data_IF_615335946651
#
_entry.id   IF_615335946651
#
_cell.length_a   1.000
_cell.length_b   1.000
_cell.length_c   1.000
_cell.angle_alpha   90.00
_cell.angle_beta   90.00
_cell.angle_gamma   90.00
#
_symmetry.space_group_name_H-M   'P 1'
#
loop_
_entity.id
_entity.type
_entity.pdbx_description
1 polymer ?
#
# COMPACT_ATOMS: atom_id res chain seq x y z
N UNK A 1 29.48 0.51 -4.81
CA UNK A 1 28.82 -0.39 -4.59
C UNK A 1 27.83 -0.59 -2.97
N UNK A 2 26.82 -0.83 -2.36
CA UNK A 2 27.04 -1.10 -1.06
C UNK A 2 26.74 -2.48 -0.76
N UNK A 3 27.45 -3.24 0.04
CA UNK A 3 26.73 -4.91 0.06
C UNK A 3 26.23 -4.58 1.55
N UNK A 4 25.24 -5.30 1.92
CA UNK A 4 24.11 -5.16 2.99
C UNK A 4 25.19 -6.67 4.05
N UNK A 5 26.33 -7.01 3.51
CA UNK A 5 26.25 -8.06 4.15
C UNK A 5 28.01 -7.77 4.30
N UNK A 6 29.00 -8.47 5.19
CA UNK A 6 30.69 -8.25 5.04
C UNK A 6 31.19 -9.36 3.67
N UNK A 7 32.13 -8.72 2.97
CA UNK A 7 32.67 -9.72 2.04
C UNK A 7 33.43 -10.62 2.31
N UNK A 8 33.80 -11.96 1.69
CA UNK A 8 34.65 -12.68 2.04
C UNK A 8 35.94 -11.98 1.14
N UNK A 9 37.09 -12.58 1.83
CA UNK A 9 38.26 -12.43 0.68
C UNK A 9 38.59 -12.48 -0.52
N UNK A 10 37.99 -13.76 -0.55
CA UNK A 10 37.55 -14.02 -2.41
C UNK A 10 36.79 -13.02 -2.97
N UNK A 11 35.60 -12.52 -2.39
CA UNK A 11 34.80 -11.23 -2.98
C UNK A 11 35.73 -10.30 -2.75
N UNK A 12 36.09 -9.59 -2.15
CA UNK A 12 37.18 -8.50 -2.24
C UNK A 12 37.71 -8.80 -3.47
N UNK A 13 39.16 -9.59 -3.48
CA UNK A 13 39.54 -9.94 -4.50
C UNK A 13 38.81 -10.23 -6.28
N UNK A 14 37.86 -10.79 -6.17
CA UNK A 14 36.76 -10.75 -7.33
C UNK A 14 36.64 -9.23 -7.73
N UNK A 15 36.17 -8.93 -6.51
CA UNK A 15 35.82 -6.78 -6.92
C UNK A 15 36.82 -6.21 -7.76
N UNK A 16 38.49 -6.39 -7.17
CA UNK A 16 39.29 -6.10 -7.56
C UNK A 16 39.65 -6.26 -8.68
N UNK A 17 39.82 -7.25 -8.88
CA UNK A 17 40.31 -8.31 -10.16
C UNK A 17 39.36 -7.60 -11.25
N UNK A 18 38.14 -7.85 -11.57
CA UNK A 18 37.14 -6.86 -12.11
C UNK A 18 37.61 -5.34 -12.49
N UNK A 19 38.00 -4.36 -12.34
CA UNK A 19 38.79 -3.41 -12.48
C UNK A 19 38.22 -2.95 -13.25
N UNK A 20 38.04 -2.06 -14.24
CA UNK A 20 36.90 -1.27 -14.71
C UNK A 20 35.62 -1.68 -15.68
N UNK A 21 35.84 -3.22 -15.18
CA UNK A 21 34.77 -4.20 -15.98
C UNK A 21 33.86 -4.24 -15.27
N UNK A 22 34.46 -3.51 -13.86
CA UNK A 22 32.55 -3.86 -12.95
C UNK A 22 32.23 -4.71 -12.34
N UNK A 23 31.49 -5.41 -11.67
CA UNK A 23 30.92 -6.73 -11.26
C UNK A 23 29.58 -6.48 -12.19
N UNK A 24 29.58 -7.82 -12.56
CA UNK A 24 28.18 -8.34 -13.09
C UNK A 24 26.81 -7.06 -12.48
N UNK A 25 26.10 -6.91 -12.89
CA UNK A 25 24.72 -6.56 -12.81
C UNK A 25 23.69 -7.73 -12.32
N UNK A 26 23.30 -7.96 -11.37
CA UNK A 26 22.13 -8.99 -11.37
C UNK A 26 21.67 -9.05 -12.65
N UNK A 27 21.37 -10.51 -12.93
CA UNK A 27 20.40 -10.30 -14.29
C UNK A 27 18.77 -11.16 -13.93
N UNK A 28 17.81 -10.83 -14.47
CA UNK A 28 16.52 -10.98 -14.22
C UNK A 28 16.83 -12.89 -14.35
N UNK A 29 16.08 -13.62 -13.40
CA UNK A 29 16.09 -14.94 -13.72
C UNK A 29 14.76 -15.41 -14.98
N UNK A 30 14.71 -16.09 -15.72
CA UNK A 30 13.11 -16.65 -16.36
C UNK A 30 12.60 -17.21 -15.46
N UNK A 31 11.09 -17.27 -15.03
CA UNK A 31 10.68 -17.82 -14.30
C UNK A 31 10.80 -19.72 -14.01
N UNK A 32 11.36 -20.38 -13.49
CA UNK A 32 11.25 -21.86 -13.48
C UNK A 32 9.80 -22.62 -14.06
N UNK A 33 9.94 -23.51 -15.39
CA UNK A 33 8.53 -24.10 -15.50
C UNK A 33 7.96 -24.99 -14.35
N UNK A 34 6.72 -24.78 -14.57
CA UNK A 34 5.63 -25.15 -13.36
C UNK A 34 5.23 -24.37 -12.12
N UNK A 35 5.69 -23.27 -12.42
CA UNK A 35 5.26 -21.86 -11.93
C UNK A 35 3.58 -21.94 -11.86
N UNK A 36 2.73 -21.99 -10.69
CA UNK A 36 1.51 -21.90 -10.71
C UNK A 36 0.91 -20.60 -10.11
N UNK A 37 1.56 -20.37 -8.64
CA UNK A 37 1.29 -18.82 -8.43
C UNK A 37 2.56 -18.02 -8.13
N UNK A 38 2.17 -17.13 -8.48
CA UNK A 38 3.35 -15.77 -7.79
C UNK A 38 2.69 -14.75 -7.38
N UNK A 39 3.13 -13.98 -6.24
CA UNK A 39 2.57 -13.00 -5.25
C UNK A 39 4.07 -11.99 -5.19
N UNK A 40 4.02 -11.11 -5.94
CA UNK A 40 5.06 -10.29 -5.91
C UNK A 40 4.98 -9.07 -4.77
N UNK A 41 3.79 -8.50 -4.22
CA UNK A 41 4.05 -7.97 -2.96
C UNK A 41 4.01 -6.08 -3.27
N UNK A 42 3.90 -6.04 -4.61
CA UNK A 42 3.86 -4.81 -5.47
C UNK A 42 3.05 -3.48 -4.97
N UNK A 43 2.49 -3.46 -4.00
CA UNK A 43 1.32 -3.18 -3.71
C UNK A 43 -0.27 -3.50 -4.16
N UNK A 44 -0.06 -4.80 -4.43
CA UNK A 44 -1.32 -5.74 -4.11
C UNK A 44 -1.33 -7.32 -3.73
N UNK A 45 -2.06 -8.07 -3.54
CA UNK A 45 -1.82 -9.51 -3.16
C UNK A 45 -2.41 -10.34 -4.46
N UNK A 46 -1.56 -9.59 -5.48
CA UNK A 46 -2.61 -10.46 -6.78
C UNK A 46 -1.35 -11.64 -7.38
N UNK A 47 -2.11 -12.37 -7.86
CA UNK A 47 -1.38 -13.54 -8.64
C UNK A 47 -0.77 -13.14 -9.88
N UNK A 48 0.46 -13.22 -9.88
CA UNK A 48 0.96 -12.60 -11.09
C UNK A 48 1.28 -13.56 -12.53
N UNK A 49 0.63 -14.90 -11.78
CA UNK A 49 0.67 -15.69 -12.88
C UNK A 49 -0.96 -15.43 -13.81
N UNK A 50 -1.10 -16.62 -14.94
CA UNK A 50 -1.87 -17.12 -15.63
C UNK A 50 -3.26 -17.57 -14.98
N UNK A 51 -2.70 -17.96 -13.62
CA UNK A 51 -3.96 -19.06 -12.77
C UNK A 51 -4.92 -18.39 -11.91
N UNK A 52 -4.52 -17.02 -11.88
CA UNK A 52 -5.47 -15.64 -11.40
C UNK A 52 -5.60 -15.80 -9.06
N UNK A 53 -4.81 -16.90 -8.91
CA UNK A 53 -4.86 -16.96 -7.58
C UNK A 53 -4.75 -15.58 -6.59
N UNK A 54 -5.64 -15.08 -7.19
CA UNK A 54 -5.50 -13.55 -6.04
C UNK A 54 -5.72 -13.99 -4.80
N UNK A 55 -5.19 -12.92 -3.90
CA UNK A 55 -4.96 -13.47 -2.39
C UNK A 55 -5.93 -12.02 -2.01
N UNK A 56 -6.10 -11.63 -0.60
CA UNK A 56 -6.83 -10.82 0.22
C UNK A 56 -6.53 -10.59 1.46
N UNK A 57 -6.17 -9.38 1.80
CA UNK A 57 -5.25 -9.11 2.82
C UNK A 57 -6.45 -8.93 3.84
N UNK A 58 -5.71 -8.86 4.96
CA UNK A 58 -7.13 -9.08 6.15
C UNK A 58 -5.93 -7.75 7.33
N UNK A 59 -6.78 -6.94 7.55
CA UNK A 59 -6.28 -5.57 8.51
C UNK A 59 -5.03 -5.43 8.56
N UNK A 60 -4.09 -6.25 7.53
CA UNK A 60 -2.76 -5.99 7.37
C UNK A 60 -2.34 -7.00 6.39
N UNK A 61 -1.06 -6.98 5.97
CA UNK A 61 0.07 -6.27 5.62
C UNK A 61 0.19 -5.47 5.13
N UNK A 62 0.87 -4.16 5.34
CA UNK A 62 0.99 -2.99 4.39
C UNK A 62 1.77 -3.11 3.01
N UNK A 63 2.94 -2.16 2.35
CA UNK A 63 3.54 -2.70 1.31
C UNK A 63 4.69 -1.22 1.45
N UNK A 64 5.78 -2.07 1.30
CA UNK A 64 7.21 -0.93 1.75
C UNK A 64 7.96 -1.88 0.80
N UNK A 65 9.58 -0.87 0.53
CA UNK A 65 10.46 -1.10 -0.62
C UNK A 65 10.92 -2.85 -0.06
N UNK A 66 11.24 -3.16 -1.13
CA UNK A 66 11.64 -5.32 -0.58
C UNK A 66 12.79 -5.33 -1.43
N UNK A 67 13.44 -6.90 -1.38
CA UNK A 67 13.84 -7.33 -2.05
C UNK A 67 14.21 -6.73 -3.64
N UNK A 68 12.56 -6.99 -4.45
CA UNK A 68 12.47 -6.59 -5.86
C UNK A 68 11.44 -5.75 -6.09
N UNK A 69 11.04 -4.63 -6.05
CA UNK A 69 9.79 -3.96 -5.60
C UNK A 69 9.55 -3.57 -4.45
N UNK A 70 8.37 -3.75 -4.58
CA UNK A 70 7.68 -3.71 -2.90
C UNK A 70 7.28 -5.31 -2.26
N UNK A 71 7.29 -5.32 -1.01
CA UNK A 71 6.96 -6.56 -0.34
C UNK A 71 5.61 -6.06 1.00
N UNK A 72 5.33 -7.55 1.08
CA UNK A 72 4.39 -7.69 2.14
C UNK A 72 4.86 -7.14 3.55
N UNK A 73 4.68 -6.25 3.88
CA UNK A 73 5.24 -5.66 5.20
C UNK A 73 4.16 -5.95 6.53
N UNK A 74 4.58 -7.45 7.41
CA UNK A 74 3.57 -8.03 8.17
C UNK A 74 4.38 -7.47 9.55
N UNK A 75 3.23 -6.73 10.57
CA UNK A 75 3.84 -5.98 11.88
C UNK A 75 3.87 -6.90 13.17
N UNK A 76 4.01 -8.27 13.03
CA UNK A 76 3.94 -9.21 14.00
C UNK A 76 2.16 -9.39 14.77
N UNK A 77 1.31 -8.46 14.46
CA UNK A 77 -0.40 -8.57 15.02
C UNK A 77 -0.74 -9.50 14.54
N UNK A 78 -0.94 -10.27 15.53
CA UNK A 78 -2.47 -11.50 15.24
C UNK A 78 -3.42 -11.45 14.30
N UNK A 79 -3.89 -12.09 13.49
CA UNK A 79 -4.99 -11.64 12.40
C UNK A 79 -4.31 -11.07 10.95
N UNK A 80 -2.79 -10.44 11.42
CA UNK A 80 -2.41 -9.91 10.03
C UNK A 80 -2.31 -10.97 8.77
N UNK A 81 -2.58 -10.49 7.65
CA UNK A 81 -2.45 -11.61 6.77
C UNK A 81 -2.47 -11.52 5.29
N UNK A 82 -2.07 -12.30 4.49
CA UNK A 82 -2.70 -12.77 3.23
C UNK A 82 -3.40 -13.89 3.19
N UNK A 83 -4.48 -13.87 2.64
CA UNK A 83 -5.47 -15.08 2.14
C UNK A 83 -5.17 -15.45 0.97
N UNK A 84 -5.40 -16.35 0.71
CA UNK A 84 -5.74 -16.99 -0.85
C UNK A 84 -6.86 -17.92 -0.56
N UNK A 85 -7.91 -17.04 -1.12
CA UNK A 85 -9.11 -18.12 -1.40
C UNK A 85 -9.32 -19.54 -2.14
N UNK A 86 -9.43 -20.46 -1.64
CA UNK A 86 -9.41 -21.85 -2.44
C UNK A 86 -9.04 -23.20 -1.79
N UNK A 87 -9.94 -24.12 -1.68
CA UNK A 87 -9.74 -25.39 -0.87
C UNK A 87 -9.17 -26.32 -1.86
N UNK A 88 -7.92 -26.85 -2.16
CA UNK A 88 -7.80 -27.62 -3.06
C UNK A 88 -6.40 -27.33 -3.84
N UNK A 89 -6.14 -28.10 -5.34
CA UNK A 89 -4.80 -27.86 -6.06
C UNK A 89 -4.86 -26.40 -6.26
N UNK A 90 -3.69 -25.72 -6.40
CA UNK A 90 -2.33 -26.50 -6.56
C UNK A 90 -2.22 -26.38 -5.18
N UNK A 91 -2.70 -25.85 -4.15
CA UNK A 91 -2.10 -25.51 -2.52
C UNK A 91 -2.27 -27.18 -1.90
N UNK A 92 -2.70 -28.07 -2.59
CA UNK A 92 -3.27 -29.21 -1.75
C UNK A 92 -1.98 -30.08 -2.42
N UNK A 93 -0.60 -30.24 -2.46
CA UNK A 93 -0.17 -31.70 -3.65
C UNK A 93 -0.44 -32.84 -3.32
N UNK A 94 -0.65 -33.61 -1.70
CA UNK A 94 -0.89 -34.91 -1.38
C UNK A 94 0.34 -35.36 -1.92
N UNK A 95 0.04 -36.66 -2.53
CA UNK A 95 1.50 -37.29 -3.00
C UNK A 95 2.29 -36.77 -4.17
N UNK A 96 1.83 -35.81 -4.84
CA UNK A 96 2.55 -34.67 -6.05
C UNK A 96 3.73 -34.58 -5.72
N UNK A 97 4.48 -33.71 -6.68
CA UNK A 97 5.16 -32.95 -6.22
C UNK A 97 5.02 -31.09 -6.11
N UNK A 98 5.90 -30.54 -5.69
CA UNK A 98 5.63 -29.22 -5.57
C UNK A 98 6.89 -28.41 -4.82
N UNK A 99 6.89 -26.91 -4.86
CA UNK A 99 7.66 -26.20 -4.33
C UNK A 99 7.14 -24.77 -3.98
N UNK A 100 8.01 -24.70 -2.80
CA UNK A 100 7.52 -22.96 -2.61
C UNK A 100 9.15 -22.26 -2.19
N UNK A 101 9.08 -21.38 -2.87
CA UNK A 101 9.88 -20.02 -2.52
C UNK A 101 9.62 -19.02 -2.09
N UNK A 102 10.52 -18.22 -1.52
CA UNK A 102 10.21 -16.79 -1.15
C UNK A 102 11.42 -15.69 -0.73
N UNK A 103 11.50 -14.59 -0.87
CA UNK A 103 12.67 -13.72 -0.18
C UNK A 103 11.82 -13.58 1.20
N UNK A 104 12.06 -13.02 2.42
CA UNK A 104 11.91 -12.79 3.66
C UNK A 104 13.24 -11.88 3.93
N UNK A 105 12.61 -11.35 5.33
CA UNK A 105 13.40 -10.23 5.81
C UNK A 105 12.62 -10.58 7.34
N UNK A 106 12.93 -11.01 8.46
CA UNK A 106 12.38 -10.90 9.53
C UNK A 106 12.89 -10.01 10.46
N UNK A 107 12.09 -9.07 11.64
CA UNK A 107 12.51 -8.73 12.44
C UNK A 107 13.09 -9.03 13.57
N UNK A 108 12.50 -10.11 13.92
CA UNK A 108 13.55 -10.68 15.08
C UNK A 108 13.56 -12.73 15.08
N UNK A 109 14.10 -13.21 15.34
CA UNK A 109 14.53 -14.72 15.47
C UNK A 109 13.34 -15.67 15.32
N UNK A 110 11.84 -15.19 15.09
CA UNK A 110 11.07 -16.03 15.38
C UNK A 110 10.90 -16.95 16.09
N UNK A 111 9.59 -17.42 16.59
CA UNK A 111 8.86 -17.85 17.88
C UNK A 111 7.77 -19.01 17.20
N UNK A 112 8.35 -19.82 16.36
CA UNK A 112 7.84 -20.95 15.75
C UNK A 112 6.39 -20.42 14.68
N UNK A 113 6.62 -18.96 14.58
CA UNK A 113 6.14 -18.33 13.66
C UNK A 113 6.18 -18.68 12.34
N UNK A 114 4.37 -18.59 11.98
CA UNK A 114 3.99 -18.58 10.26
C UNK A 114 4.88 -17.85 9.08
N UNK A 115 5.22 -18.43 8.12
CA UNK A 115 5.69 -17.52 7.23
C UNK A 115 4.70 -17.55 5.94
N UNK A 116 4.52 -19.33 5.75
CA UNK A 116 3.68 -19.68 4.32
C UNK A 116 3.00 -20.76 4.23
N UNK A 117 2.09 -21.20 4.11
CA UNK A 117 1.35 -22.41 4.36
C UNK A 117 -0.32 -22.38 4.57
N UNK A 118 -0.91 -23.79 4.79
CA UNK A 118 -2.11 -23.84 4.43
C UNK A 118 -2.32 -24.89 5.91
N UNK A 119 -1.64 -25.33 7.18
CA UNK A 119 -1.51 -26.31 7.88
C UNK A 119 -2.92 -25.97 8.88
N UNK A 120 -3.43 -27.05 9.41
CA UNK A 120 -4.63 -27.03 10.36
C UNK A 120 -3.60 -27.65 11.16
N UNK A 121 -3.31 -26.84 12.29
CA UNK A 121 -2.22 -27.14 13.43
C UNK A 121 -3.22 -28.44 14.32
N UNK A 122 -4.18 -28.25 14.67
CA UNK A 122 -5.03 -29.28 15.63
C UNK A 122 -5.38 -30.13 14.85
N UNK A 123 -5.74 -30.47 13.66
CA UNK A 123 -6.01 -31.75 13.40
C UNK A 123 -5.05 -32.72 12.68
N UNK A 124 -4.04 -31.74 12.59
CA UNK A 124 -2.47 -32.82 11.93
C UNK A 124 -2.60 -32.50 9.89
N UNK A 125 -3.31 -31.60 9.50
CA UNK A 125 -3.27 -31.37 8.03
C UNK A 125 -2.79 -29.99 7.55
N UNK A 126 -2.40 -30.71 5.94
CA UNK A 126 -1.48 -29.45 5.23
C UNK A 126 -0.15 -29.74 5.65
N UNK A 127 0.07 -27.86 5.31
CA UNK A 127 1.71 -28.07 5.48
C UNK A 127 2.17 -26.36 5.76
N UNK A 128 2.95 -26.59 6.14
CA UNK A 128 3.70 -24.68 7.04
C UNK A 128 5.34 -25.23 6.39
N UNK A 129 5.66 -23.11 6.10
CA UNK A 129 6.90 -22.82 6.62
C UNK A 129 6.62 -21.88 7.71
N UNK A 130 7.98 -22.19 8.59
CA UNK A 130 8.17 -21.36 9.49
C UNK A 130 9.24 -20.57 10.02
N UNK A 131 9.63 -19.73 10.71
CA UNK A 131 10.45 -19.20 11.52
C UNK A 131 10.71 -19.42 12.74
N UNK A 132 11.28 -20.32 13.08
CA UNK A 132 12.10 -20.49 15.08
C UNK A 132 13.23 -20.27 15.38
N UNK A 133 13.79 -20.05 15.72
CA UNK A 133 14.96 -19.12 16.31
C UNK A 133 16.22 -19.20 15.92
N UNK A 134 15.74 -18.64 14.11
CA UNK A 134 16.94 -18.36 13.42
C UNK A 134 16.82 -19.35 12.57
N UNK A 135 16.10 -20.71 12.95
CA UNK A 135 16.00 -21.62 11.77
C UNK A 135 14.64 -22.05 11.16
N UNK A 136 15.21 -22.06 9.87
CA UNK A 136 13.38 -22.12 8.95
C UNK A 136 13.02 -23.59 8.95
N UNK A 137 11.38 -23.91 9.65
CA UNK A 137 11.57 -25.15 9.49
C UNK A 137 10.51 -25.62 8.66
N UNK A 138 10.16 -26.57 7.81
CA UNK A 138 9.29 -27.62 6.86
C UNK A 138 8.66 -28.34 7.82
N UNK A 139 7.08 -28.46 7.70
CA UNK A 139 5.95 -28.89 8.17
C UNK A 139 5.01 -29.49 7.26
N UNK A 140 5.10 -30.58 7.12
CA UNK A 140 4.13 -31.49 6.60
C UNK A 140 3.57 -32.20 7.89
N UNK A 141 1.59 -32.20 7.69
CA UNK A 141 1.26 -32.79 8.90
C UNK A 141 1.28 -33.02 10.80
N UNK A 142 1.55 -31.61 11.34
CA UNK A 142 2.15 -31.77 12.69
C UNK A 142 3.24 -32.75 12.72
N UNK A 143 4.32 -32.35 11.65
CA UNK A 143 5.63 -33.30 12.17
C UNK A 143 5.84 -34.04 11.63
N UNK A 144 4.04 -35.26 11.14
CA UNK A 144 3.93 -36.56 10.17
C UNK A 144 4.22 -36.25 8.40
N UNK A 145 4.72 -37.06 7.27
CA UNK A 145 4.74 -36.75 6.65
C UNK A 145 6.34 -36.17 6.14
N UNK A 146 6.81 -35.16 7.03
CA UNK A 146 7.73 -34.55 7.05
C UNK A 146 8.23 -33.58 7.79
N UNK A 147 9.26 -33.42 8.42
CA UNK A 147 9.82 -32.43 9.15
C UNK A 147 11.16 -32.05 9.21
N UNK A 148 11.50 -30.97 8.59
CA UNK A 148 13.11 -30.38 8.63
C UNK A 148 12.95 -29.14 8.82
N UNK A 149 14.55 -29.38 9.80
CA UNK A 149 15.17 -27.58 10.69
C UNK A 149 15.98 -27.31 9.61
N UNK A 150 16.36 -25.96 9.27
CA UNK A 150 17.55 -25.92 8.77
C UNK A 150 18.87 -25.39 10.55
N UNK A 151 20.03 -25.51 9.63
CA UNK A 151 20.70 -24.59 10.66
C UNK A 151 20.18 -23.64 10.94
N UNK A 152 20.71 -22.38 11.81
CA UNK A 152 20.44 -21.45 12.22
C UNK A 152 21.10 -20.65 11.96
N UNK A 153 20.90 -20.11 10.08
CA UNK A 153 21.03 -19.07 9.39
C UNK A 153 20.17 -18.05 8.84
N UNK A 154 19.39 -17.51 9.39
CA UNK A 154 18.63 -16.95 9.36
C UNK A 154 18.74 -15.51 10.13
N UNK A 155 19.37 -14.61 9.39
CA UNK A 155 19.57 -13.50 10.62
C UNK A 155 18.47 -12.31 10.30
N UNK A 156 18.40 -12.12 11.42
CA UNK A 156 17.36 -10.90 11.79
C UNK A 156 17.35 -9.76 10.91
N UNK A 157 16.18 -9.11 10.34
CA UNK A 157 17.22 -7.78 9.40
C UNK A 157 17.71 -7.65 8.17
N UNK A 158 17.74 -9.11 7.97
CA UNK A 158 18.53 -9.36 6.51
C UNK A 158 17.85 -10.09 5.54
N UNK A 159 17.80 -9.52 4.38
CA UNK A 159 16.85 -10.71 3.31
C UNK A 159 17.64 -11.86 2.93
N UNK A 160 16.94 -12.92 3.26
CA UNK A 160 17.04 -14.38 2.98
C UNK A 160 15.91 -14.70 1.73
N UNK A 161 16.63 -15.91 0.57
CA UNK A 161 15.82 -16.41 0.21
C UNK A 161 15.28 -17.83 0.59
N UNK A 162 14.23 -18.32 1.11
CA UNK A 162 13.85 -19.50 1.46
C UNK A 162 13.17 -20.45 0.29
N UNK A 163 13.65 -21.84 -0.25
CA UNK A 163 12.95 -22.92 -0.78
C UNK A 163 12.86 -24.12 -0.89
N UNK A 164 11.79 -24.39 -0.72
CA UNK A 164 11.47 -25.90 -0.11
C UNK A 164 11.12 -26.31 -1.23
N UNK A 165 11.89 -27.70 -2.03
CA UNK A 165 11.81 -28.52 -3.24
C UNK A 165 11.54 -29.73 -2.73
N UNK A 166 10.42 -29.80 -3.28
CA UNK A 166 9.26 -31.30 -2.48
C UNK A 166 8.77 -32.43 -3.91
N UNK A 167 9.68 -33.49 -3.89
CA UNK A 167 10.05 -34.50 -5.56
C UNK A 167 8.39 -35.79 -4.29
N UNK A 168 8.21 -36.82 -4.97
CA UNK A 168 7.28 -37.39 -4.47
C UNK A 168 7.85 -38.22 -3.04
N UNK A 169 9.38 -38.06 -3.01
CA UNK A 169 9.90 -38.88 -1.72
C UNK A 169 10.80 -38.02 -0.74
N UNK A 170 11.32 -37.26 -1.56
CA UNK A 170 12.04 -35.99 -0.52
C UNK A 170 11.33 -34.58 -0.45
N UNK A 171 11.71 -33.88 0.55
CA UNK A 171 11.89 -32.85 0.32
C UNK A 171 13.12 -31.89 0.59
N UNK A 172 13.63 -31.24 0.22
CA UNK A 172 14.58 -30.74 0.21
C UNK A 172 14.58 -29.00 0.38
N UNK A 173 15.57 -28.41 2.01
CA UNK A 173 15.16 -27.11 2.45
C UNK A 173 16.60 -26.33 1.68
N UNK A 174 16.72 -25.39 1.30
CA UNK A 174 17.63 -24.41 0.64
C UNK A 174 17.38 -22.80 1.37
N UNK A 175 18.16 -22.44 1.75
CA UNK A 175 18.46 -20.68 2.35
C UNK A 175 19.61 -20.31 1.20
N UNK A 176 19.36 -18.86 0.85
CA UNK A 176 20.52 -18.35 0.17
C UNK A 176 21.07 -18.76 -0.91
N UNK A 177 19.98 -19.65 -1.92
CA UNK A 177 20.34 -21.08 -2.81
C UNK A 177 21.30 -22.15 -2.47
N UNK A 178 21.53 -22.33 -1.04
CA UNK A 178 22.47 -23.17 -0.36
C UNK A 178 21.92 -24.35 0.28
N UNK A 179 21.64 -25.85 -0.17
CA UNK A 179 21.04 -26.51 0.46
C UNK A 179 21.26 -26.72 2.18
N UNK A 180 20.55 -26.71 3.17
CA UNK A 180 20.49 -26.88 4.33
C UNK A 180 20.00 -28.04 4.91
N UNK A 181 19.19 -28.90 4.26
CA UNK A 181 18.73 -29.77 4.62
C UNK A 181 18.06 -30.93 4.05
N UNK A 182 17.72 -32.27 3.82
CA UNK A 182 16.76 -33.15 3.30
C UNK A 182 16.01 -33.76 4.42
N UNK A 183 14.89 -34.23 4.22
CA UNK A 183 13.89 -35.18 4.75
C UNK A 183 13.29 -36.09 3.51
N UNK A 184 12.74 -37.51 4.19
CA UNK A 184 11.91 -38.40 3.61
C UNK A 184 10.65 -37.49 3.52
N UNK A 185 9.96 -37.98 2.34
CA UNK A 185 8.58 -37.03 1.80
C UNK A 185 7.52 -38.48 2.12
N UNK A 186 6.34 -38.30 2.82
CA UNK A 186 5.12 -39.25 2.68
C UNK A 186 4.36 -37.94 1.97
N UNK A 187 2.70 -39.02 2.05
CA UNK A 187 1.68 -37.69 1.65
C UNK A 187 1.53 -36.56 2.58
N UNK A 188 1.09 -35.67 2.12
CA UNK A 188 0.19 -34.30 3.09
C UNK A 188 -1.15 -35.01 3.17
N UNK A 189 -1.83 -35.12 3.81
CA UNK A 189 -3.28 -34.47 3.95
C UNK A 189 -4.09 -33.30 3.36
N UNK A 190 -4.58 -33.55 2.51
CA UNK A 190 -5.60 -32.00 2.28
C UNK A 190 -6.04 -31.73 3.08
N UNK A 191 -6.13 -30.35 3.04
CA UNK A 191 -7.25 -29.30 4.32
C UNK A 191 -8.04 -28.16 3.50
N UNK A 192 -9.15 -27.93 4.50
CA UNK A 192 -9.98 -27.07 3.87
C UNK A 192 -9.51 -25.76 4.13
N UNK A 193 -8.51 -25.69 5.02
CA UNK A 193 -7.90 -24.32 5.26
C UNK A 193 -7.34 -23.84 3.84
N UNK A 194 -7.62 -22.18 3.76
CA UNK A 194 -6.84 -21.35 2.65
C UNK A 194 -5.75 -21.39 3.30
N UNK A 195 -5.17 -20.65 1.99
CA UNK A 195 -3.51 -20.57 1.94
C UNK A 195 -3.20 -19.33 2.67
N UNK A 196 -2.42 -19.19 3.59
CA UNK A 196 -2.10 -17.79 3.84
C UNK A 196 -0.47 -17.61 4.11
N UNK A 197 0.21 -16.38 4.20
CA UNK A 197 0.92 -15.68 4.24
C UNK A 197 1.15 -14.85 5.91
N UNK A 198 2.06 -15.42 6.49
CA UNK A 198 1.99 -14.46 7.92
C UNK A 198 1.48 -14.59 8.98
N UNK A 199 0.36 -15.42 8.84
CA UNK A 199 -0.32 -15.95 10.08
C UNK A 199 -0.63 -17.05 9.73
N UNK A 200 -1.17 -17.98 11.06
CA UNK A 200 -2.23 -19.14 10.40
C UNK A 200 -3.56 -19.50 10.41
N UNK A 201 -4.24 -19.99 10.22
CA UNK A 201 -5.64 -20.62 10.15
C UNK A 201 -5.94 -20.02 11.65
N UNK A 202 -5.27 -20.90 12.64
CA UNK A 202 -5.33 -21.11 14.16
C UNK A 202 -5.54 -19.42 14.85
N UNK A 203 -6.33 -19.03 15.62
CA UNK A 203 -6.39 -17.77 16.08
C UNK A 203 -5.80 -17.17 17.04
N UNK A 204 -4.39 -18.05 17.64
CA UNK A 204 -3.37 -17.71 18.71
C UNK A 204 -2.02 -18.14 18.08
N UNK A 205 -2.36 -18.27 16.61
CA UNK A 205 -0.67 -18.72 16.36
C UNK A 205 0.20 -17.49 16.14
N UNK A 206 1.46 -17.55 16.63
CA UNK A 206 2.81 -16.65 16.40
C UNK A 206 2.40 -15.94 14.97
N UNK A 207 2.41 -14.69 14.94
CA UNK A 207 2.41 -13.79 13.29
C UNK A 207 3.95 -13.38 13.07
N UNK A 208 3.92 -13.36 11.73
CA UNK A 208 5.19 -13.04 11.22
C UNK A 208 5.15 -11.59 11.39
N UNK A 209 6.61 -11.07 11.96
CA UNK A 209 6.79 -9.82 11.84
C UNK A 209 7.99 -9.45 11.01
N UNK A 210 7.63 -8.75 9.98
CA UNK A 210 9.23 -8.40 8.57
C UNK A 210 8.33 -8.54 7.57
N UNK A 211 9.01 -9.00 6.37
CA UNK A 211 9.11 -8.28 4.92
C UNK A 211 8.94 -9.71 4.30
N UNK A 212 7.90 -10.34 3.04
CA UNK A 212 7.83 -11.13 1.99
C UNK A 212 7.72 -10.64 0.98
N UNK A 213 8.40 -11.16 0.33
CA UNK A 213 8.56 -10.95 -1.39
C UNK A 213 8.55 -12.19 -2.50
N UNK A 214 8.13 -11.55 -3.86
CA UNK A 214 8.21 -13.07 -4.69
C UNK A 214 8.18 -14.54 -3.98
N UNK A 215 6.76 -14.10 -3.37
CA UNK A 215 6.31 -15.92 -2.60
C UNK A 215 5.69 -16.75 -3.90
N UNK A 216 6.96 -17.92 -4.19
CA UNK A 216 6.38 -18.68 -5.64
C UNK A 216 4.90 -19.73 -5.12
N UNK A 217 4.54 -20.75 -6.22
CA UNK A 217 4.22 -21.93 -5.81
C UNK A 217 4.21 -22.91 -7.17
N UNK A 218 4.53 -24.04 -7.18
CA UNK A 218 5.31 -24.61 -8.29
C UNK A 218 4.36 -26.27 -8.25
N UNK A 219 4.31 -26.31 -9.06
CA UNK A 219 3.58 -28.01 -9.20
C UNK A 219 4.47 -28.48 -9.43
N UNK A 220 5.41 -28.88 -9.54
CA UNK A 220 6.85 -29.36 -9.27
C UNK A 220 8.12 -29.68 -7.88
N UNK A 221 9.01 -30.10 -8.17
CA UNK A 221 10.32 -30.05 -7.75
C UNK A 221 11.36 -29.03 -8.59
N UNK A 222 11.41 -28.07 -7.91
CA UNK A 222 12.31 -27.12 -8.23
C UNK A 222 14.54 -27.47 -8.40
N UNK A 223 14.77 -27.54 -9.17
CA UNK A 223 16.38 -28.38 -9.19
C UNK A 223 17.14 -27.07 -7.87
N UNK A 224 18.51 -27.97 -7.86
CA UNK A 224 18.96 -26.98 -6.81
C UNK A 224 19.55 -25.70 -8.07
N UNK A 225 19.89 -25.80 -9.58
CA UNK A 225 20.30 -24.69 -10.47
C UNK A 225 19.25 -23.85 -10.23
N UNK A 226 17.97 -24.32 -10.54
CA UNK A 226 17.08 -23.26 -10.33
C UNK A 226 16.80 -22.44 -8.92
N UNK A 227 16.85 -22.80 -7.83
CA UNK A 227 17.11 -21.81 -6.81
C UNK A 227 17.91 -21.35 -6.85
N UNK A 228 19.53 -21.47 -7.17
CA UNK A 228 20.61 -20.99 -7.75
C UNK A 228 19.98 -19.46 -8.44
N UNK A 229 19.10 -19.41 -9.43
CA UNK A 229 18.91 -18.71 -10.28
C UNK A 229 18.36 -17.85 -9.34
N UNK A 230 17.00 -18.38 -9.00
CA UNK A 230 16.17 -17.19 -8.48
C UNK A 230 16.96 -16.77 -7.19
N UNK A 231 17.94 -17.02 -6.91
CA UNK A 231 18.69 -16.52 -5.46
C UNK A 231 19.06 -15.09 -6.28
N UNK A 232 20.08 -15.85 -7.22
CA UNK A 232 21.60 -14.82 -7.68
C UNK A 232 20.42 -13.56 -8.55
N UNK A 233 19.10 -13.68 -9.10
CA UNK A 233 18.71 -12.93 -9.68
C UNK A 233 18.58 -11.23 -8.84
N UNK A 234 18.30 -11.56 -7.59
CA UNK A 234 18.45 -11.12 -6.50
C UNK A 234 17.16 -9.99 -6.71
N UNK A 235 18.34 -8.21 -6.29
CA UNK A 235 17.38 -7.12 -7.03
C UNK A 235 16.47 -7.24 -8.54
N UNK A 236 17.28 -7.80 -9.13
CA UNK A 236 16.55 -7.71 -10.56
C UNK A 236 15.56 -8.76 -10.50
N UNK A 237 15.05 -9.63 -9.42
CA UNK A 237 14.04 -10.69 -9.53
C UNK A 237 14.21 -11.68 -10.78
N UNK A 238 12.41 -12.29 -11.00
CA UNK A 238 12.04 -13.17 -12.39
C UNK A 238 11.76 -12.26 -13.03
N UNK A 239 11.30 -12.65 -14.77
CA UNK A 239 11.01 -11.59 -15.38
C UNK A 239 9.46 -11.95 -15.34
N UNK A 240 9.07 -11.00 -15.45
CA UNK A 240 7.57 -11.03 -15.50
C UNK A 240 6.99 -11.41 -16.96
N UNK A 241 6.46 -12.88 -17.33
CA UNK A 241 5.80 -12.77 -17.85
C UNK A 241 4.90 -11.85 -18.66
N UNK A 242 4.76 -10.65 -19.40
CA UNK A 242 3.99 -10.18 -19.61
C UNK A 242 2.38 -10.94 -19.95
N UNK A 243 1.41 -11.50 -19.56
CA UNK A 243 0.87 -12.47 -20.46
C UNK A 243 -0.51 -11.92 -21.01
N UNK A 244 0.01 -11.91 -22.71
CA UNK A 244 -0.75 -12.13 -23.43
C UNK A 244 -1.46 -13.16 -23.45
N UNK A 245 -2.28 -13.42 -23.33
CA UNK A 245 -3.13 -14.82 -23.62
C UNK A 245 -2.94 -15.46 -24.36
N UNK A 246 -2.45 -16.68 -24.94
CA UNK A 246 -1.68 -17.32 -26.58
C UNK A 246 -3.23 -17.48 -27.16
N UNK A 247 -3.51 -16.52 -28.54
CA UNK A 247 -4.65 -16.74 -29.15
C UNK A 247 -4.38 -17.52 -30.49
N UNK A 248 -4.34 -18.46 -30.30
CA UNK A 248 -4.22 -19.16 -31.55
C UNK A 248 -5.68 -20.01 -31.44
N UNK A 249 -6.92 -19.87 -32.18
CA UNK A 249 -6.82 -19.74 -33.53
C UNK A 249 -7.48 -18.40 -34.10
N UNK A 250 -7.48 -18.24 -35.46
CA UNK A 250 -8.35 -17.23 -36.11
C UNK A 250 -9.77 -17.76 -36.50
N UNK A 251 -10.76 -16.92 -36.14
CA UNK A 251 -11.50 -17.13 -36.37
C UNK A 251 -12.50 -15.40 -35.51
N UNK A 252 -13.54 -14.88 -36.40
CA UNK A 252 -13.41 -13.89 -36.99
C UNK A 252 -14.17 -12.56 -35.72
N UNK A 253 -13.33 -11.17 -36.49
CA UNK A 253 -14.25 -10.13 -35.81
C UNK A 253 -15.74 -10.14 -35.11
N UNK A 254 -15.59 -9.84 -34.16
CA UNK A 254 -17.16 -9.42 -33.47
C UNK A 254 -17.18 -10.43 -32.34
N UNK A 255 -17.38 -10.53 -31.23
CA UNK A 255 -18.14 -10.54 -30.14
C UNK A 255 -17.50 -10.95 -28.80
N UNK A 256 -16.86 -9.65 -27.96
CA UNK A 256 -16.75 -9.78 -26.36
C UNK A 256 -18.40 -10.32 -26.01
N UNK A 257 -17.82 -11.10 -24.78
CA UNK A 257 -18.77 -11.62 -23.92
C UNK A 257 -18.52 -12.11 -22.35
N UNK A 258 -18.35 -10.88 -21.89
CA UNK A 258 -18.17 -9.97 -20.55
C UNK A 258 -18.96 -11.60 -19.81
N UNK A 259 -18.62 -11.94 -18.44
CA UNK A 259 -19.24 -12.29 -17.23
C UNK A 259 -19.16 -11.83 -16.19
N UNK A 260 -19.96 -10.43 -15.81
CA UNK A 260 -20.57 -9.86 -14.72
C UNK A 260 -20.45 -10.84 -13.70
N UNK A 261 -19.67 -10.19 -12.03
CA UNK A 261 -20.76 -10.50 -10.65
C UNK A 261 -20.56 -8.58 -10.06
N UNK A 262 -21.36 -7.74 -10.10
CA UNK A 262 -22.05 -6.56 -9.21
C UNK A 262 -20.98 -6.04 -7.99
N UNK A 263 -20.79 -4.72 -8.75
CA UNK A 263 -20.73 -3.45 -7.38
C UNK A 263 -18.75 -3.31 -7.20
N UNK A 264 -18.44 -2.14 -7.18
CA UNK A 264 -17.46 -1.06 -7.84
C UNK A 264 -16.48 -0.90 -6.93
N UNK A 265 -14.85 -1.11 -7.63
CA UNK A 265 -13.72 -1.11 -7.00
C UNK A 265 -12.70 -1.90 -7.15
N UNK A 266 -11.99 -1.53 -8.34
CA UNK A 266 -11.01 -1.72 -9.10
C UNK A 266 -9.62 -1.22 -8.00
N UNK A 267 -8.84 -2.15 -7.35
CA UNK A 267 -7.64 -2.18 -6.41
C UNK A 267 -6.54 -1.88 -7.32
N UNK A 268 -5.82 -0.91 -7.14
CA UNK A 268 -4.57 -0.29 -8.63
C UNK A 268 -3.66 0.08 -7.61
N UNK A 269 -2.54 -0.70 -6.83
CA UNK A 269 -1.71 -0.73 -6.28
C UNK A 269 -2.48 -0.24 -4.82
N UNK A 270 -1.71 1.55 -4.94
CA UNK A 270 -1.86 2.46 -3.13
C UNK A 270 -3.70 3.38 -3.41
N UNK A 271 -3.89 2.68 -4.29
CA UNK A 271 -5.55 3.47 -4.47
C UNK A 271 -6.81 2.27 -4.92
N UNK A 272 -7.88 2.64 -4.43
CA UNK A 272 -8.69 2.13 -5.03
C UNK A 272 -9.85 2.62 -6.40
N UNK A 273 -9.67 2.52 -7.24
CA UNK A 273 -10.94 2.69 -8.40
C UNK A 273 -11.77 2.57 -8.27
N UNK A 274 -13.11 3.59 -8.34
CA UNK A 274 -14.76 3.35 -8.45
C UNK A 274 -14.95 3.50 -9.49
N UNK A 275 -15.47 2.70 -10.73
CA UNK A 275 -16.13 3.19 -11.74
C UNK A 275 -17.70 2.71 -11.39
N UNK A 276 -18.98 3.81 -11.43
CA UNK A 276 -20.19 3.79 -11.53
C UNK A 276 -20.89 2.56 -12.60
N UNK A 277 -20.72 2.52 -13.30
CA UNK A 277 -21.26 1.91 -14.86
C UNK A 277 -19.89 1.95 -15.51
N UNK A 278 -19.39 0.60 -15.84
CA UNK A 278 -18.66 0.12 -17.00
C UNK A 278 -19.66 -0.31 -18.23
N UNK A 279 -19.20 0.30 -19.28
CA UNK A 279 -19.88 0.03 -20.73
C UNK A 279 -18.63 -0.62 -21.02
N UNK A 280 -17.42 -0.84 -21.68
CA UNK A 280 -16.62 -1.57 -22.14
C UNK A 280 -15.45 -1.80 -21.00
N UNK A 281 -15.21 -3.31 -21.02
CA UNK A 281 -14.11 -3.76 -19.94
C UNK A 281 -12.43 -3.17 -20.99
N UNK A 282 -12.13 -2.98 -19.84
CA UNK A 282 -10.49 -2.51 -20.37
C UNK A 282 -9.38 -2.50 -19.08
N UNK A 283 -8.48 -2.44 -19.21
CA UNK A 283 -7.34 -2.16 -18.38
C UNK A 283 -6.62 -0.90 -17.82
N UNK A 284 -6.84 -1.19 -16.24
CA UNK A 284 -6.37 -0.18 -15.79
C UNK A 284 -5.16 0.32 -14.92
N UNK A 285 -4.09 0.71 -14.90
CA UNK A 285 -2.79 0.99 -14.06
C UNK A 285 -2.87 2.35 -13.54
N UNK A 286 -2.46 2.38 -12.33
CA UNK A 286 -1.75 3.17 -11.52
C UNK A 286 -0.37 3.19 -11.82
N UNK A 287 0.26 4.66 -12.78
CA UNK A 287 1.45 4.97 -13.04
C UNK A 287 2.21 5.96 -12.05
N UNK A 288 3.25 5.97 -11.37
CA UNK A 288 3.76 6.76 -10.88
C UNK A 288 4.51 8.29 -11.88
N UNK A 289 4.38 9.05 -11.38
CA UNK A 289 5.01 10.42 -12.50
C UNK A 289 5.70 11.09 -11.23
N UNK A 290 6.88 12.03 -12.38
CA UNK A 290 7.49 12.87 -11.88
C UNK A 290 6.70 13.78 -11.82
N UNK A 291 6.94 14.29 -10.36
CA UNK A 291 6.32 15.99 -10.41
C UNK A 291 6.79 16.91 -11.04
N UNK A 292 8.55 16.87 -11.25
CA UNK A 292 9.19 17.91 -11.78
C UNK A 292 8.49 18.15 -13.11
N UNK A 293 7.90 17.51 -14.13
CA UNK A 293 7.13 17.43 -15.03
C UNK A 293 5.49 18.07 -15.10
N UNK A 294 4.91 18.20 -14.23
CA UNK A 294 3.57 19.21 -13.73
C UNK A 294 4.15 20.51 -13.25
N UNK A 295 2.72 20.88 -13.40
CA UNK A 295 2.61 22.55 -12.68
C UNK A 295 2.71 22.68 -11.62
N UNK A 296 3.48 23.52 -11.24
CA UNK A 296 3.96 23.73 -9.57
C UNK A 296 2.88 23.37 -8.68
N UNK A 297 2.84 22.78 -7.44
CA UNK A 297 1.57 22.77 -6.28
C UNK A 297 1.09 24.34 -5.85
N UNK A 298 -0.16 24.37 -5.63
CA UNK A 298 -0.51 25.77 -5.11
C UNK A 298 0.53 25.88 -3.86
N UNK A 299 0.10 27.31 -3.47
CA UNK A 299 0.95 28.06 -2.18
C UNK A 299 0.61 27.28 -0.60
N UNK A 300 1.54 26.91 -0.01
CA UNK A 300 1.18 26.36 0.97
C UNK A 300 1.07 24.77 1.15
N UNK A 301 1.04 24.16 -0.26
CA UNK A 301 1.64 22.76 -0.46
C UNK A 301 2.92 22.17 -0.24
N UNK A 302 2.64 21.30 0.60
CA UNK A 302 4.19 20.30 0.53
C UNK A 302 4.18 19.13 -0.12
N UNK A 303 4.70 18.56 -1.12
CA UNK A 303 4.71 17.47 -1.83
C UNK A 303 5.20 16.47 -0.84
N UNK A 304 4.34 15.47 -0.78
CA UNK A 304 5.20 13.65 -0.58
C UNK A 304 5.21 12.89 -1.06
N UNK A 305 5.77 13.10 -1.96
CA UNK A 305 6.26 12.28 -3.94
C UNK A 305 5.54 11.28 -4.18
N UNK A 306 4.21 11.49 -3.67
CA UNK A 306 2.86 10.41 -4.39
C UNK A 306 1.88 10.91 -5.67
N UNK A 307 2.77 10.75 -6.89
CA UNK A 307 2.33 11.58 -7.85
C UNK A 307 1.95 10.77 -8.83
N UNK A 308 0.17 10.32 -9.69
CA UNK A 308 0.21 9.62 -9.91
C UNK A 308 -0.85 9.83 -11.38
N UNK A 309 -0.59 9.17 -12.19
CA UNK A 309 -1.34 8.75 -13.40
C UNK A 309 -2.83 7.97 -13.27
N UNK A 310 -3.92 7.78 -13.20
CA UNK A 310 -4.93 6.41 -13.46
C UNK A 310 -5.15 6.47 -14.30
N UNK A 311 -4.39 5.89 -15.74
CA UNK A 311 -4.99 5.55 -17.10
C UNK A 311 -5.39 4.09 -16.82
N UNK A 312 -6.57 4.41 -17.53
CA UNK A 312 -7.77 3.21 -18.14
C UNK A 312 -7.89 3.20 -19.89
N UNK A 313 -8.24 2.17 -19.86
CA UNK A 313 -9.00 1.72 -21.52
C UNK A 313 -9.82 1.46 -21.36
N UNK A 314 -10.87 1.13 -20.15
CA UNK A 314 -12.34 0.70 -19.91
C UNK A 314 -12.88 2.01 -20.39
N UNK A 315 -14.44 1.88 -21.04
CA UNK A 315 -15.13 2.64 -21.23
C UNK A 315 -16.16 3.01 -20.25
N UNK A 316 -16.43 4.04 -19.52
CA UNK A 316 -16.99 4.36 -18.15
C UNK A 316 -18.30 4.93 -18.60
N UNK A 317 -19.58 5.16 -17.91
CA UNK A 317 -20.38 5.97 -17.77
C UNK A 317 -20.35 6.65 -16.22
N UNK A 318 -21.20 7.54 -15.74
CA UNK A 318 -21.21 8.35 -14.26
C UNK A 318 -19.66 8.98 -13.74
N UNK A 319 -19.81 9.57 -12.30
CA UNK A 319 -18.63 10.08 -12.15
C UNK A 319 -17.88 9.04 -11.30
N UNK A 320 -16.61 8.92 -11.70
CA UNK A 320 -15.80 7.90 -10.80
C UNK A 320 -15.35 8.47 -9.23
N UNK A 321 -15.21 7.82 -8.34
CA UNK A 321 -14.33 7.94 -7.15
C UNK A 321 -12.54 7.42 -7.09
N UNK A 322 -11.91 7.90 -6.55
CA UNK A 322 -10.65 7.30 -5.78
C UNK A 322 -10.31 7.56 -4.60
N UNK A 323 -10.02 5.98 -4.13
CA UNK A 323 -9.26 6.21 -2.62
C UNK A 323 -8.09 5.61 -2.87
N UNK A 324 -7.14 6.82 -2.42
CA UNK A 324 -5.76 6.45 -1.87
C UNK A 324 -5.81 6.08 -0.37
N UNK A 325 -4.67 4.82 -0.33
CA UNK A 325 -4.60 4.34 0.55
C UNK A 325 -2.72 4.71 1.19
N UNK A 326 -2.35 5.48 2.08
CA UNK A 326 -1.39 6.33 2.62
C UNK A 326 -0.72 5.45 3.26
N UNK A 327 -0.06 4.32 3.37
CA UNK A 327 1.02 4.30 4.38
C UNK A 327 2.34 4.58 4.40
N UNK A 328 3.26 5.05 5.79
CA UNK A 328 3.83 5.04 6.20
C UNK A 328 4.42 6.59 5.56
N UNK A 329 3.58 7.82 5.63
CA UNK A 329 3.63 9.21 5.75
C UNK A 329 3.76 9.58 7.30
N UNK A 330 5.02 10.74 7.39
CA UNK A 330 5.34 11.30 8.96
C UNK A 330 4.48 12.20 9.62
N UNK A 331 3.45 12.78 8.01
CA UNK A 331 2.57 13.80 8.57
C UNK A 331 1.10 13.19 9.02
N UNK A 332 0.35 14.12 9.97
CA UNK A 332 -0.28 14.02 10.38
C UNK A 332 -1.99 13.94 9.35
N UNK A 333 -2.21 12.61 8.97
CA UNK A 333 -3.52 12.57 7.79
C UNK A 333 -4.45 13.46 7.78
N UNK A 334 -4.79 14.25 8.94
CA UNK A 334 -5.90 15.33 8.35
C UNK A 334 -5.06 16.60 7.53
N UNK A 335 -4.15 16.62 7.67
CA UNK A 335 -3.21 18.13 6.74
C UNK A 335 -2.98 17.29 5.30
N UNK A 336 -3.09 16.17 4.93
CA UNK A 336 -2.67 15.91 3.53
C UNK A 336 -4.29 16.12 3.02
N UNK A 337 -4.18 16.22 1.19
CA UNK A 337 -5.04 16.52 0.45
C UNK A 337 -4.73 15.38 -0.83
N UNK A 338 -5.81 15.02 -1.55
CA UNK A 338 -5.64 15.07 -3.30
C UNK A 338 -5.67 15.75 -3.85
N UNK A 339 -5.14 16.24 -4.47
CA UNK A 339 -5.19 17.43 -5.67
C UNK A 339 -5.06 16.83 -6.92
N UNK A 340 -6.24 17.04 -7.36
CA UNK A 340 -6.34 16.66 -8.97
C UNK A 340 -5.81 17.74 -9.98
N UNK A 341 -5.16 17.22 -11.05
CA UNK A 341 -4.71 18.71 -12.20
C UNK A 341 -6.05 18.57 -12.96
N UNK A 342 -6.50 19.37 -13.12
CA UNK A 342 -8.05 19.76 -14.16
C UNK A 342 -7.30 20.76 -15.10
N UNK A 343 -7.67 20.92 -16.02
CA UNK A 343 -7.12 21.97 -17.27
C UNK A 343 -6.18 22.80 -16.68
N UNK A 344 -5.00 21.90 -16.40
CA UNK A 344 -3.62 22.81 -16.00
C UNK A 344 -3.41 23.22 -14.79
N UNK A 345 -4.32 23.30 -13.72
CA UNK A 345 -4.47 23.69 -12.31
C UNK A 345 -4.99 22.77 -11.41
N UNK A 346 -3.96 22.75 -10.19
CA UNK A 346 -4.34 21.54 -9.27
C UNK A 346 -5.67 21.69 -8.53
N UNK A 347 -6.76 21.18 -8.78
CA UNK A 347 -7.64 21.34 -7.57
C UNK A 347 -8.03 20.36 -6.32
N UNK A 348 -7.88 20.95 -5.30
CA UNK A 348 -8.41 20.05 -4.15
C UNK A 348 -9.67 19.09 -4.08
N UNK A 349 -9.50 17.51 -4.58
CA UNK A 349 -10.13 17.14 -4.57
C UNK A 349 -10.64 15.99 -3.51
N UNK A 350 -10.20 16.03 -2.41
CA UNK A 350 -10.39 15.31 -0.97
C UNK A 350 -11.51 15.71 -0.48
N UNK A 351 -12.62 14.59 -0.16
CA UNK A 351 -13.83 14.86 0.31
C UNK A 351 -14.04 13.86 1.60
N UNK A 352 -13.00 13.14 2.24
CA UNK A 352 -13.10 12.29 3.19
C UNK A 352 -11.96 12.60 3.95
N UNK A 353 -12.21 13.93 4.88
CA UNK A 353 -11.39 13.98 5.88
C UNK A 353 -11.31 12.20 6.53
N UNK A 354 -9.86 11.50 5.88
CA UNK A 354 -9.50 10.08 6.36
C UNK A 354 -10.00 9.52 7.79
N UNK A 355 -10.43 8.28 7.96
CA UNK A 355 -10.61 7.48 8.19
C UNK A 355 -8.51 7.05 8.06
N UNK A 356 -7.60 6.86 9.03
CA UNK A 356 -6.62 6.69 8.92
C UNK A 356 -6.64 5.36 8.35
N UNK A 357 -5.92 4.62 7.32
CA UNK A 357 -5.09 5.44 5.92
C UNK A 357 -5.52 5.62 4.83
N UNK A 358 -6.93 6.17 4.70
CA UNK A 358 -7.56 6.08 3.24
C UNK A 358 -8.28 7.65 2.92
N UNK A 359 -7.38 8.33 2.15
CA UNK A 359 -8.22 9.64 1.16
C UNK A 359 -8.49 9.15 0.16
N UNK A 360 -9.80 9.95 0.33
CA UNK A 360 -10.85 9.61 -1.19
C UNK A 360 -11.58 10.85 -2.16
N UNK A 361 -11.65 10.74 -2.82
CA UNK A 361 -12.29 11.54 -3.71
C UNK A 361 -13.20 11.07 -4.72
N UNK A 362 -14.84 11.81 -5.10
CA UNK A 362 -15.66 11.70 -5.83
C UNK A 362 -16.05 12.57 -6.69
N UNK A 363 -17.19 12.40 -7.76
CA UNK A 363 -17.06 13.39 -8.61
C UNK A 363 -16.27 13.55 -9.56
N UNK A 364 -15.44 12.87 -9.65
CA UNK A 364 -14.28 13.03 -10.78
C UNK A 364 -14.88 13.00 -12.11
N UNK A 365 -13.94 14.37 -13.28
CA UNK A 365 -14.64 13.78 -14.44
C UNK A 365 -13.48 13.43 -15.29
N UNK A 366 -12.27 13.13 -14.56
CA UNK A 366 -10.63 12.53 -15.48
C UNK A 366 -10.55 11.89 -14.37
N UNK A 367 -9.44 11.03 -14.47
CA UNK A 367 -8.64 10.30 -13.59
C UNK A 367 -7.36 10.43 -13.59
N UNK A 368 -6.72 11.54 -14.03
CA UNK A 368 -5.48 11.98 -13.78
C UNK A 368 -5.22 13.47 -14.26
N UNK A 369 -4.09 14.21 -13.75
CA UNK A 369 -3.14 12.99 -12.94
C UNK A 369 -3.46 13.78 -11.67
N UNK A 370 -2.91 12.86 -10.56
CA UNK A 370 -3.76 12.98 -8.96
C UNK A 370 -1.68 13.20 -8.09
N UNK A 371 -1.90 14.23 -7.27
CA UNK A 371 -0.99 14.48 -6.32
C UNK A 371 -1.38 14.53 -4.95
N UNK A 372 -0.90 13.69 -3.51
CA UNK A 372 -1.28 13.90 -2.55
C UNK A 372 -0.24 15.13 -2.24
N UNK A 373 -0.85 16.06 -0.95
CA UNK A 373 0.02 16.56 -0.89
C UNK A 373 -0.01 17.60 0.59
N UNK A 374 0.96 18.05 1.55
CA UNK A 374 0.88 17.89 2.90
C UNK A 374 0.42 19.28 2.83
N UNK A 375 -0.96 20.05 3.80
CA UNK A 375 -0.89 21.30 4.06
C UNK A 375 -0.45 21.38 5.51
N UNK A 376 0.39 21.01 5.73
CA UNK A 376 0.64 21.48 7.20
C UNK A 376 0.90 22.95 7.42
N UNK A 377 0.42 23.74 8.82
CA UNK A 377 1.17 24.93 9.69
C UNK A 377 1.75 25.60 8.64
N UNK A 378 1.77 26.26 7.84
CA UNK A 378 2.93 27.08 7.71
C UNK A 378 3.77 28.06 8.32
N UNK A 379 4.85 27.56 8.04
CA UNK A 379 5.80 28.21 9.44
C UNK A 379 5.95 30.00 9.63
N UNK A 380 5.06 30.35 8.71
CA UNK A 380 4.17 32.17 8.69
C UNK A 380 2.76 31.77 8.96
N UNK A 381 2.62 31.92 10.47
CA UNK A 381 1.17 32.01 10.72
C UNK A 381 0.76 33.48 11.70
N UNK A 382 -0.10 34.54 10.83
CA UNK A 382 -0.66 35.68 11.14
C UNK A 382 -1.18 35.91 12.34
N UNK A 383 -1.91 37.24 12.43
CA UNK A 383 -3.19 37.71 13.58
C UNK A 383 -3.93 38.06 12.61
N UNK A 384 -5.19 38.06 12.65
CA UNK A 384 -6.43 38.66 12.46
C UNK A 384 -7.54 39.31 13.56
N UNK A 385 -7.25 40.60 13.72
CA UNK A 385 -7.92 41.35 14.23
C UNK A 385 -8.93 42.55 14.12
N UNK A 386 -10.04 43.26 14.97
CA UNK A 386 -11.00 43.45 14.95
C UNK A 386 -12.02 44.21 15.70
N UNK A 387 -13.08 44.80 15.31
CA UNK A 387 -13.69 44.72 16.06
C UNK A 387 -15.65 44.49 15.66
N UNK A 388 -16.62 43.88 16.54
CA UNK A 388 -17.81 44.31 16.13
C UNK A 388 -18.12 45.02 16.82
N UNK A 389 -19.00 45.87 16.08
CA UNK A 389 -19.73 46.65 15.95
C UNK A 389 -21.41 47.16 15.89
N UNK A 390 -21.96 47.56 16.50
CA UNK A 390 -23.18 48.23 16.21
C UNK A 390 -23.56 49.29 14.91
N UNK A 391 -24.42 49.37 14.39
CA UNK A 391 -24.66 50.37 13.22
C UNK A 391 -24.14 51.89 13.90
N UNK A 392 -24.60 51.92 15.02
CA UNK A 392 -24.21 53.27 15.84
C UNK A 392 -22.75 53.48 16.35
N UNK A 393 -21.90 52.32 16.16
CA UNK A 393 -20.59 52.54 16.00
C UNK A 393 -19.99 52.02 17.46
N UNK A 394 -21.11 51.51 18.48
CA UNK A 394 -21.29 50.96 19.96
C UNK A 394 -20.40 49.30 19.77
N UNK A 395 -19.33 49.05 20.48
CA UNK A 395 -19.12 47.51 20.61
C UNK A 395 -20.07 46.36 20.76
N UNK A 396 -20.10 45.28 20.34
CA UNK A 396 -20.99 43.96 20.87
C UNK A 396 -20.40 43.10 21.77
N UNK A 397 -20.74 43.37 22.82
CA UNK A 397 -20.10 41.97 23.53
C UNK A 397 -20.84 41.03 23.67
N UNK A 398 -19.73 39.98 23.69
CA UNK A 398 -20.62 38.38 23.99
C UNK A 398 -21.07 38.00 22.39
N UNK A 399 -20.38 38.80 21.24
CA UNK A 399 -20.35 37.88 20.14
C UNK A 399 -19.42 36.69 19.86
N UNK A 400 -19.78 36.10 19.35
CA UNK A 400 -18.78 35.16 18.33
C UNK A 400 -18.92 35.26 17.24
N UNK A 401 -17.60 35.54 17.14
CA UNK A 401 -16.77 35.41 15.78
C UNK A 401 -16.03 34.24 15.05
N UNK A 402 -16.74 33.56 13.77
CA UNK A 402 -16.35 32.60 12.71
C UNK A 402 -15.52 32.81 12.25
N UNK A 403 -14.32 32.35 11.87
CA UNK A 403 -13.71 32.39 10.70
C UNK A 403 -13.54 30.78 10.07
N UNK A 404 -14.15 30.97 9.18
CA UNK A 404 -14.06 29.60 8.64
C UNK A 404 -13.02 29.60 6.87
N UNK A 405 -12.10 28.84 7.33
CA UNK A 405 -11.49 28.52 6.18
C UNK A 405 -12.12 28.03 5.19
N UNK A 406 -11.75 28.19 3.54
CA UNK A 406 -12.27 27.62 2.02
C UNK A 406 -12.31 26.16 2.90
N UNK A 407 -12.17 25.52 3.24
CA UNK A 407 -12.31 23.92 3.74
C UNK A 407 -13.28 23.85 4.28
N UNK A 408 -14.15 24.53 5.44
CA UNK A 408 -14.94 24.67 5.52
C UNK A 408 -14.35 24.22 7.52
N UNK A 409 -12.86 24.02 8.27
CA UNK A 409 -12.72 24.35 9.24
C UNK A 409 -12.97 25.81 9.86
N UNK A 410 -13.14 25.62 11.20
CA UNK A 410 -13.58 26.91 11.79
C UNK A 410 -12.97 27.18 13.00
N UNK A 411 -12.93 28.41 13.45
CA UNK A 411 -11.83 28.74 14.59
C UNK A 411 -13.01 29.90 15.23
N UNK A 412 -12.98 29.92 16.20
CA UNK A 412 -13.82 30.82 16.83
C UNK A 412 -13.32 32.00 18.14
N UNK A 413 -13.97 33.33 18.22
CA UNK A 413 -13.20 34.12 19.20
C UNK A 413 -14.49 34.84 19.56
N UNK A 414 -14.65 35.23 20.67
CA UNK A 414 -15.56 35.84 21.71
C UNK A 414 -15.15 37.38 21.81
N UNK A 415 -16.49 38.25 21.97
CA UNK A 415 -15.96 39.53 21.67
C UNK A 415 -16.09 40.04 23.17
N UNK A 416 -14.80 41.05 23.61
CA UNK A 416 -14.78 41.64 24.49
C UNK A 416 -15.87 42.31 24.89
N UNK A 417 -16.12 43.50 26.10
CA UNK A 417 -16.82 44.65 26.14
C UNK A 417 -16.91 45.82 25.37
N UNK A 418 -15.74 45.74 24.69
CA UNK A 418 -15.57 46.69 23.26
C UNK A 418 -15.92 46.21 21.90
N UNK A 419 -16.38 44.78 22.14
CA UNK A 419 -16.60 44.33 20.35
C UNK A 419 -14.87 43.71 19.96
N UNK A 420 -13.87 44.06 20.68
CA UNK A 420 -12.84 43.67 20.60
C UNK A 420 -13.03 41.93 20.06
N UNK A 421 -12.26 41.35 19.27
CA UNK A 421 -11.90 40.49 18.79
C UNK A 421 -10.30 39.65 17.81
N UNK A 422 -9.88 38.77 18.22
CA UNK A 422 -8.68 38.43 17.90
C UNK A 422 -8.28 36.58 17.49
N UNK A 423 -7.74 36.31 16.24
CA UNK A 423 -7.59 35.20 15.63
C UNK A 423 -6.11 35.14 15.98
N UNK A 424 -5.04 34.14 16.31
CA UNK A 424 -4.07 34.04 16.24
C UNK A 424 -3.70 32.72 15.45
N UNK A 425 -2.70 32.65 15.08
CA UNK A 425 -2.03 31.74 13.85
C UNK A 425 -3.04 30.98 13.11
N UNK A 426 -3.03 31.99 12.17
CA UNK A 426 -4.20 32.11 11.39
C UNK A 426 -3.07 32.24 9.89
N UNK A 427 -3.41 31.18 8.98
CA UNK A 427 -2.37 30.40 7.81
C UNK A 427 -2.69 31.60 6.95
N UNK A 428 -1.53 32.11 6.01
CA UNK A 428 -1.39 33.02 4.94
C UNK A 428 -1.27 32.19 3.70
N UNK A 429 -1.92 32.83 2.33
CA UNK A 429 -2.38 32.31 1.63
C UNK A 429 -3.67 31.91 1.28
N UNK A 430 -4.85 31.81 2.31
CA UNK A 430 -5.91 31.36 2.20
C UNK A 430 -7.09 32.09 1.94
N UNK A 431 -8.28 32.17 1.56
CA UNK A 431 -9.39 32.93 1.84
C UNK A 431 -10.35 32.29 2.86
N UNK A 432 -11.13 33.49 3.99
CA UNK A 432 -11.63 32.98 5.08
C UNK A 432 -13.08 33.53 4.96
N UNK A 433 -13.87 33.09 5.32
CA UNK A 433 -15.37 33.36 5.56
C UNK A 433 -15.62 33.82 7.17
N UNK A 434 -15.29 35.79 7.52
CA UNK A 434 -15.49 35.68 8.75
C UNK A 434 -17.19 36.44 8.67
N UNK A 435 -17.78 35.61 9.59
CA UNK A 435 -19.15 35.75 10.08
C UNK A 435 -19.27 36.13 12.03
N UNK A 436 -20.33 36.12 11.84
CA UNK A 436 -20.87 36.79 14.13
C UNK A 436 -22.01 36.58 13.98
N UNK A 437 -22.28 35.53 15.13
CA UNK A 437 -23.38 35.02 15.63
C UNK A 437 -23.30 35.98 16.72
N UNK A 438 -24.79 36.89 17.07
CA UNK A 438 -24.93 37.56 18.05
C UNK A 438 -26.40 37.21 18.49
N UNK A 439 -26.74 37.84 19.82
CA UNK A 439 -28.84 37.27 19.93
C UNK A 439 -29.35 38.36 19.56
N UNK A 440 -28.80 39.70 19.17
CA UNK A 440 -29.74 40.68 19.23
C UNK A 440 -29.28 41.65 17.81
N UNK A 441 -28.23 40.96 16.95
CA UNK A 441 -27.55 42.24 16.34
C UNK A 441 -27.10 40.97 14.41
N UNK A 442 -27.57 41.76 13.37
CA UNK A 442 -27.18 40.64 12.12
C UNK A 442 -26.35 41.16 11.86
N UNK A 443 -25.65 40.22 10.88
CA UNK A 443 -24.55 40.81 10.16
C UNK A 443 -24.13 39.86 9.27
N UNK A 444 -23.65 40.72 8.16
CA UNK A 444 -23.19 39.82 6.63
C UNK A 444 -22.15 39.10 6.92
N UNK A 445 -22.02 38.17 6.66
CA UNK A 445 -20.58 36.90 6.29
C UNK A 445 -19.98 37.40 5.48
N UNK A 446 -18.42 38.41 5.68
CA UNK A 446 -17.33 38.56 4.75
C UNK A 446 -16.56 37.07 4.46
N UNK A 447 -15.91 37.56 3.19
CA UNK A 447 -14.61 37.17 2.48
C UNK A 447 -13.39 37.61 2.35
N UNK A 448 -12.69 37.29 3.25
CA UNK A 448 -11.43 37.94 3.58
C UNK A 448 -10.31 37.68 2.84
N UNK A 449 -9.13 37.44 2.25
CA UNK A 449 -8.18 36.95 1.74
C UNK A 449 -6.81 37.16 2.55
N UNK A 450 -5.81 36.03 3.44
CA UNK A 450 -4.83 36.67 4.65
C UNK A 450 -3.87 36.42 3.62
N UNK A 451 -2.79 37.26 3.69
CA UNK A 451 -1.81 37.31 2.79
C UNK A 451 -0.65 37.63 4.16
N UNK A 452 -1.05 38.58 4.63
CA UNK A 452 -0.30 39.02 6.62
C UNK A 452 -1.17 39.39 7.29
N UNK A 453 -0.30 39.53 8.61
CA UNK A 453 -1.39 40.62 9.70
C UNK A 453 -2.34 41.36 9.18
N UNK A 454 -3.81 41.22 9.47
CA UNK A 454 -4.38 41.84 9.43
C UNK A 454 -5.33 42.34 10.62
N UNK A 455 -5.22 43.72 10.88
CA UNK A 455 -5.45 44.54 12.02
C UNK A 455 -7.04 45.25 11.45
N UNK A 456 -8.05 45.44 12.15
CA UNK A 456 -9.00 46.49 11.84
C UNK A 456 -10.33 46.21 10.89
N UNK A 457 -9.87 44.91 10.96
CA UNK A 457 -11.11 43.71 9.91
C UNK A 457 -12.69 43.73 11.01
N UNK A 458 -13.41 45.12 11.10
CA UNK A 458 -14.34 45.53 11.54
C UNK A 458 -15.60 45.29 10.90
N UNK A 459 -16.83 44.31 11.83
CA UNK A 459 -18.09 43.85 11.32
C UNK A 459 -18.75 44.67 12.02
N UNK A 460 -19.91 45.13 11.58
CA UNK A 460 -20.74 46.43 11.59
C UNK A 460 -22.05 45.21 11.62
N UNK A 461 -23.05 45.24 12.68
CA UNK A 461 -24.65 45.20 12.31
C UNK A 461 -25.28 45.97 11.49
N UNK A 462 -26.10 44.73 10.72
CA UNK A 462 -27.14 46.00 10.09
C UNK A 462 -28.10 46.65 10.50
N UNK A 463 -28.68 47.99 9.87
CA UNK A 463 -29.75 48.57 10.55
C UNK A 463 -31.00 47.72 10.53
N UNK A 464 -31.56 47.94 12.15
CA UNK A 464 -32.76 47.59 12.34
C UNK A 464 -33.69 48.02 11.02
N UNK A 465 -34.15 46.79 10.67
CA UNK A 465 -35.82 47.63 9.95
C UNK A 465 -36.98 47.31 11.00
N UNK A 466 -36.99 48.72 11.01
CA UNK A 466 -38.26 49.23 11.51
C UNK A 466 -39.09 48.69 10.77
N UNK A 467 -40.45 47.60 11.75
CA UNK A 467 -41.35 47.13 10.96
C UNK A 467 -42.45 48.64 11.11
#
# INVERSE_FOLDING_TARGET
MVFDRALTLAEIQAVVNAGSSGICKPTAAAPPSGLVAWWGGDGDARDQTQYDHDGVQAYGPFYSVAKVGQAFNFDGVAGHYVEVAGNGAPFDPGTAEFSVDLWMRSRNSGANTYLVGKSLPDSGEGWDIRLNDNMIRLVGVNGWGFNLDSDASVTPNTWHHIAMSSTTSQVSLYIDGVLKGTCPRSSIIATANPLRFGHTTNYGGPAFDGQMDEIDFFNRAIAPAEVTSIYNAGLAGKLRTEYTPANTLAEPRGTTRQRTFDVPGIQLGDATLTLPVILTDGVTQQIPLDPAKLPPLPMGATPTNLTYDIATSAIWSGDPSICFNLPALSSVYRNLRILHLENGIWVNRTQVPGVNPILCTYGLTSLSPFTIADFGPTAASVSISGRVLTNNGSGVLNAIVQLTDQFGGTRTARTGTFGYYRFDEVPVGENYVISVASKRFVFVPRTIMVMDELDNVDLVAEPEMLE
#
